data_IF_434702547464
#
_entry.id   IF_434702547464
#
_cell.length_a   1.000
_cell.length_b   1.000
_cell.length_c   1.000
_cell.angle_alpha   90.00
_cell.angle_beta   90.00
_cell.angle_gamma   90.00
#
_symmetry.space_group_name_H-M   'P 1'
#
loop_
_entity.id
_entity.type
_entity.pdbx_description
1 polymer ?
#
# COMPACT_ATOMS: atom_id res chain seq x y z
N UNK A 1 -17.67 3.46 10.37
CA UNK A 1 -16.81 2.67 10.22
C UNK A 1 -16.69 1.20 10.98
N UNK A 2 -16.49 0.41 10.20
CA UNK A 2 -15.96 -1.15 11.04
C UNK A 2 -14.92 -1.46 11.76
N UNK A 3 -13.76 -0.03 11.27
CA UNK A 3 -12.30 -0.50 11.66
C UNK A 3 -12.44 0.30 13.08
N UNK A 4 -13.32 0.56 13.90
CA UNK A 4 -13.46 1.35 15.25
C UNK A 4 -14.15 0.57 15.78
N UNK A 5 -14.09 -0.76 16.07
CA UNK A 5 -14.70 -2.04 17.14
C UNK A 5 -14.19 -1.82 17.97
N UNK A 6 -13.19 -1.58 19.13
CA UNK A 6 -12.70 -1.34 20.33
C UNK A 6 -13.48 -0.58 21.05
N UNK A 7 -14.33 -1.18 22.10
CA UNK A 7 -14.96 -0.36 22.93
C UNK A 7 -13.62 0.62 23.94
N UNK A 8 -14.10 1.24 24.37
CA UNK A 8 -12.93 1.95 25.56
C UNK A 8 -12.93 1.59 26.61
N UNK A 9 -13.37 0.54 27.51
CA UNK A 9 -13.03 -0.70 28.44
C UNK A 9 -11.80 -1.44 27.48
N UNK A 10 -12.01 -1.95 26.72
CA UNK A 10 -11.11 -3.26 25.88
C UNK A 10 -9.95 -1.93 25.18
N UNK A 11 -10.05 -0.81 25.03
CA UNK A 11 -9.45 -0.01 24.73
C UNK A 11 -7.84 0.27 25.94
N UNK A 12 -8.63 1.05 26.99
CA UNK A 12 -7.88 0.48 28.68
C UNK A 12 -7.33 -0.58 28.63
N UNK A 13 -7.68 -1.62 28.55
CA UNK A 13 -7.32 -2.98 29.04
C UNK A 13 -6.00 -3.22 27.98
N UNK A 14 -5.84 -2.98 26.85
CA UNK A 14 -4.64 -3.20 25.70
C UNK A 14 -3.65 -2.44 25.87
N UNK A 15 -4.27 -1.04 26.55
CA UNK A 15 -3.01 0.23 27.03
C UNK A 15 -2.66 -0.64 28.01
N UNK A 16 -2.95 -1.05 28.91
CA UNK A 16 -2.52 -1.42 30.57
C UNK A 16 -1.62 -2.65 29.96
N UNK A 17 -1.94 -3.77 28.87
CA UNK A 17 -1.43 -4.88 28.64
C UNK A 17 0.10 -4.41 27.98
N UNK A 18 0.08 -3.50 26.87
CA UNK A 18 0.92 -3.04 26.52
C UNK A 18 1.91 -2.29 27.02
N UNK A 19 1.79 -1.18 27.67
CA UNK A 19 2.23 -0.07 28.44
C UNK A 19 2.31 -0.30 29.93
N UNK A 20 1.45 -0.82 30.81
CA UNK A 20 1.01 -0.94 31.67
C UNK A 20 0.42 0.13 32.82
N UNK A 21 0.05 0.26 33.65
CA UNK A 21 -0.94 1.43 34.36
C UNK A 21 -0.53 2.54 34.34
N UNK A 22 0.61 2.72 34.15
CA UNK A 22 1.50 4.63 34.16
C UNK A 22 0.56 5.29 32.94
N UNK A 23 0.55 4.28 31.62
CA UNK A 23 0.25 4.42 29.86
C UNK A 23 -1.75 5.14 30.22
N UNK A 24 -2.74 4.87 31.20
CA UNK A 24 -3.77 5.05 31.08
C UNK A 24 -3.86 6.67 31.87
N UNK A 25 -2.94 6.97 32.75
CA UNK A 25 -2.83 8.26 33.19
C UNK A 25 -2.47 9.25 32.08
N UNK A 26 -2.37 8.74 30.94
CA UNK A 26 -2.02 9.45 29.51
C UNK A 26 -2.58 9.05 28.98
N UNK A 27 -3.77 8.67 28.45
CA UNK A 27 -4.73 8.25 27.39
C UNK A 27 -5.46 9.55 27.23
N UNK A 28 -5.99 10.11 27.50
CA UNK A 28 -6.59 11.26 27.25
C UNK A 28 -5.64 12.06 26.67
N UNK A 29 -4.38 12.48 27.48
CA UNK A 29 -3.59 13.27 27.10
C UNK A 29 -3.40 12.98 25.25
N UNK A 30 -3.07 11.49 25.33
CA UNK A 30 -2.72 11.20 23.71
C UNK A 30 -3.79 11.36 22.71
N UNK A 31 -5.26 11.02 23.44
CA UNK A 31 -6.44 11.23 22.68
C UNK A 31 -6.50 12.54 22.08
N UNK A 32 -6.61 13.78 22.99
CA UNK A 32 -6.06 14.81 22.93
C UNK A 32 -4.84 15.68 22.02
N UNK A 33 -3.97 14.65 21.66
CA UNK A 33 -2.51 15.05 20.84
C UNK A 33 -3.03 14.48 19.65
N UNK A 34 -4.41 13.57 19.10
CA UNK A 34 -4.41 13.20 17.86
C UNK A 34 -3.79 12.04 17.88
N UNK A 35 -2.97 10.99 18.53
CA UNK A 35 -1.82 10.32 18.54
C UNK A 35 -3.30 8.49 19.08
N UNK A 36 -4.40 8.70 19.21
CA UNK A 36 -5.19 7.65 19.23
C UNK A 36 -7.10 8.28 18.86
N UNK A 37 -7.17 7.18 17.78
CA UNK A 37 -8.32 7.74 17.26
C UNK A 37 -9.78 6.80 17.75
N UNK A 38 -10.28 7.52 17.65
CA UNK A 38 -11.96 7.23 18.28
C UNK A 38 -13.04 7.82 17.25
N UNK A 39 -14.09 6.99 17.24
CA UNK A 39 -15.71 7.95 16.55
C UNK A 39 -16.65 7.68 17.82
N UNK A 40 -17.73 8.17 17.89
CA UNK A 40 -18.72 8.17 18.83
C UNK A 40 -19.88 6.79 18.57
N UNK A 41 -20.44 6.37 19.09
CA UNK A 41 -21.26 5.34 18.55
C UNK A 41 -22.52 5.11 19.41
N UNK A 42 -23.87 5.80 19.28
CA UNK A 42 -24.53 6.10 20.45
C UNK A 42 -23.76 6.61 21.67
N UNK A 43 -23.03 7.69 21.75
CA UNK A 43 -22.57 8.68 22.89
C UNK A 43 -21.71 7.73 23.28
N UNK A 44 -21.40 6.68 22.83
CA UNK A 44 -20.09 5.97 23.38
C UNK A 44 -19.08 5.73 22.97
N UNK A 45 -17.48 6.14 23.25
CA UNK A 45 -16.20 6.08 22.00
C UNK A 45 -15.93 4.49 21.95
N UNK A 46 -15.79 4.33 20.64
CA UNK A 46 -15.09 3.39 19.99
C UNK A 46 -14.15 3.91 19.37
N UNK A 47 -12.44 2.97 19.38
CA UNK A 47 -10.97 3.22 18.95
C UNK A 47 -10.95 2.42 18.15
N UNK A 48 -10.00 2.78 17.19
CA UNK A 48 -9.41 2.43 15.71
C UNK A 48 -8.71 1.17 16.12
N UNK A 49 -8.81 0.06 15.60
CA UNK A 49 -8.52 -1.49 16.11
C UNK A 49 -6.77 -1.59 15.86
N UNK A 50 -5.83 -0.42 15.33
CA UNK A 50 -4.55 -0.42 15.51
C UNK A 50 -4.47 1.13 16.10
N UNK A 51 -5.02 1.25 16.92
CA UNK A 51 -4.92 2.75 17.83
C UNK A 51 -3.38 2.40 18.41
N UNK A 52 -2.86 1.54 19.20
CA UNK A 52 -1.59 0.75 19.62
C UNK A 52 -0.62 1.39 18.70
N UNK A 53 -0.35 0.95 17.39
CA UNK A 53 0.48 0.75 16.61
C UNK A 53 0.88 2.27 16.04
N UNK A 54 -0.55 2.85 16.10
CA UNK A 54 -0.68 4.71 15.63
C UNK A 54 0.34 5.05 16.56
N UNK A 55 -0.14 4.91 18.19
CA UNK A 55 0.60 5.62 19.19
C UNK A 55 1.77 5.26 19.30
N UNK A 56 2.35 4.07 18.71
CA UNK A 56 3.77 3.79 18.38
C UNK A 56 4.67 4.36 17.34
N UNK A 57 3.76 5.06 16.05
CA UNK A 57 4.45 5.91 15.32
C UNK A 57 4.23 7.37 15.39
N UNK A 58 3.41 7.59 16.31
CA UNK A 58 3.04 9.03 16.82
C UNK A 58 3.85 9.61 17.91
N UNK A 59 3.44 9.00 18.92
CA UNK A 59 4.14 9.47 20.03
C UNK A 59 5.74 9.26 19.77
N UNK A 60 5.96 10.57 20.67
CA UNK A 60 7.93 10.42 21.07
C UNK A 60 7.84 10.33 22.48
N UNK A 61 7.42 9.66 23.39
CA UNK A 61 7.59 9.77 24.61
C UNK A 61 8.22 8.00 24.92
N UNK A 62 9.15 8.60 25.92
CA UNK A 62 10.02 7.41 26.39
C UNK A 62 9.18 6.61 26.50
N UNK A 63 8.22 5.64 27.13
CA UNK A 63 7.40 5.10 26.81
C UNK A 63 6.98 4.35 25.58
N UNK A 64 6.72 4.50 25.04
CA UNK A 64 6.41 4.87 23.48
C UNK A 64 8.10 4.24 22.52
N UNK A 65 9.00 5.15 23.15
CA UNK A 65 10.40 4.75 22.68
C UNK A 65 10.64 3.72 23.03
N UNK A 66 10.47 2.70 23.85
CA UNK A 66 10.85 1.82 24.86
C UNK A 66 10.58 0.40 23.88
N UNK A 67 9.06 0.50 23.75
CA UNK A 67 7.98 -0.58 23.31
C UNK A 67 8.44 -0.73 21.59
N UNK A 68 8.22 0.59 21.16
CA UNK A 68 9.01 0.61 19.78
C UNK A 68 10.51 -0.04 19.70
N UNK A 69 11.24 0.24 20.47
CA UNK A 69 12.91 -0.93 20.57
C UNK A 69 12.50 -2.23 20.42
N UNK A 70 11.90 -2.22 21.08
CA UNK A 70 11.11 -4.14 21.84
C UNK A 70 10.51 -4.53 20.33
N UNK A 71 9.80 -4.33 20.02
CA UNK A 71 9.26 -4.56 18.26
C UNK A 71 10.01 -4.46 17.35
N UNK A 72 10.72 -3.40 17.34
CA UNK A 72 11.70 -2.96 15.94
C UNK A 72 13.10 -4.34 15.92
N UNK A 73 13.52 -5.10 17.45
CA UNK A 73 14.42 -6.24 17.47
C UNK A 73 13.53 -7.25 16.81
N UNK A 74 12.26 -7.81 16.92
CA UNK A 74 11.52 -8.88 16.41
C UNK A 74 11.75 -8.99 14.61
N UNK A 75 11.64 -7.34 13.90
CA UNK A 75 11.63 -6.86 12.69
C UNK A 75 13.04 -6.91 12.36
N UNK A 76 14.14 -7.65 13.36
CA UNK A 76 15.60 -7.04 13.08
C UNK A 76 16.24 -8.07 11.78
N UNK A 77 15.59 -9.28 11.57
CA UNK A 77 16.28 -9.93 10.54
C UNK A 77 15.71 -9.53 9.11
N UNK A 78 14.50 -9.56 8.75
CA UNK A 78 14.08 -9.00 7.64
C UNK A 78 14.60 -7.41 7.27
N UNK A 79 15.17 -6.35 7.75
CA UNK A 79 15.58 -5.08 8.09
C UNK A 79 16.90 -5.91 7.66
N UNK A 80 17.74 -6.13 7.98
CA UNK A 80 19.36 -6.46 7.58
C UNK A 80 18.96 -7.43 6.18
N UNK A 81 18.15 -7.89 5.94
CA UNK A 81 18.50 -8.51 4.72
C UNK A 81 17.79 -7.78 3.62
N UNK A 82 16.62 -6.70 4.00
CA UNK A 82 16.65 -5.28 3.04
C UNK A 82 17.93 -4.85 3.13
N UNK A 83 18.67 -4.25 3.22
CA UNK A 83 19.62 -3.61 3.96
C UNK A 83 20.62 -4.12 3.11
N UNK A 84 20.92 -5.17 3.31
CA UNK A 84 22.13 -5.70 2.31
C UNK A 84 21.73 -6.15 0.78
N UNK A 85 20.30 -6.62 0.42
CA UNK A 85 19.68 -7.01 -0.71
C UNK A 85 19.92 -5.24 -1.52
N UNK A 86 19.48 -4.16 -0.58
CA UNK A 86 19.90 -2.89 -1.57
C UNK A 86 20.99 -2.54 -1.75
N UNK A 87 21.89 -2.79 -1.05
CA UNK A 87 23.60 -2.73 -0.92
C UNK A 87 24.20 -2.77 -2.31
N UNK A 88 23.42 -4.34 -2.45
CA UNK A 88 24.08 -5.43 -3.66
C UNK A 88 23.55 -4.86 -4.91
N UNK A 89 22.35 -4.03 -4.95
CA UNK A 89 21.95 -3.40 -6.27
C UNK A 89 22.58 -2.04 -6.39
N UNK A 90 23.05 -1.32 -5.54
CA UNK A 90 23.58 -0.07 -5.79
C UNK A 90 24.68 -0.44 -5.90
N UNK A 91 25.38 -1.38 -5.20
CA UNK A 91 27.27 -1.67 -5.52
C UNK A 91 27.18 -2.68 -6.65
N UNK A 92 26.01 -2.72 -7.30
CA UNK A 92 26.52 -3.28 -8.68
C UNK A 92 26.65 -2.44 -10.26
N UNK A 93 26.91 -2.48 -10.72
CA UNK A 93 27.37 -1.69 -11.87
C UNK A 93 26.07 -2.36 -12.98
N UNK A 94 25.28 -2.87 -12.87
CA UNK A 94 24.49 -2.77 -13.83
C UNK A 94 23.12 -1.61 -13.63
N UNK A 95 22.40 -1.45 -14.60
CA UNK A 95 21.17 -0.93 -14.79
C UNK A 95 19.92 -1.61 -15.41
N UNK A 96 18.70 -0.91 -14.90
CA UNK A 96 17.57 -1.32 -15.75
C UNK A 96 17.04 -2.09 -14.82
N UNK A 97 16.31 -3.37 -15.27
CA UNK A 97 15.79 -4.31 -14.91
C UNK A 97 16.85 -5.77 -14.49
N UNK A 98 17.13 -5.55 -12.77
CA UNK A 98 17.82 -6.20 -12.37
C UNK A 98 17.68 -7.29 -11.69
N UNK A 99 18.72 -8.43 -11.13
CA UNK A 99 18.36 -9.18 -9.57
C UNK A 99 17.27 -9.66 -9.81
N UNK A 100 16.56 -10.89 -10.86
CA UNK A 100 15.55 -11.74 -11.21
C UNK A 100 14.95 -12.84 -9.75
N UNK A 101 14.21 -12.38 -8.76
CA UNK A 101 13.94 -13.25 -7.61
C UNK A 101 12.63 -14.09 -8.45
N UNK A 102 13.01 -15.26 -7.97
CA UNK A 102 11.35 -15.98 -8.01
C UNK A 102 11.15 -16.16 -6.63
N UNK A 103 9.61 -16.09 -6.97
CA UNK A 103 8.73 -15.97 -5.39
C UNK A 103 7.61 -17.01 -5.96
N UNK A 104 7.38 -17.79 -5.25
CA UNK A 104 6.28 -18.51 -4.82
C UNK A 104 5.56 -18.42 -3.77
N UNK A 105 3.72 -18.04 -3.51
CA UNK A 105 2.69 -17.23 -2.81
C UNK A 105 2.25 -18.25 -2.89
N UNK A 106 1.27 -18.52 -1.66
CA UNK A 106 -0.04 -18.97 -1.36
C UNK A 106 -1.20 -18.09 -0.41
N UNK A 107 -1.97 -17.92 -1.36
CA UNK A 107 -3.17 -17.09 -0.59
C UNK A 107 -4.36 -17.71 -0.28
N UNK A 108 -4.59 -17.66 0.59
CA UNK A 108 -5.83 -18.26 0.84
C UNK A 108 -6.96 -17.05 1.32
N UNK A 109 -8.36 -17.12 1.44
CA UNK A 109 -9.23 -15.92 1.83
C UNK A 109 -10.36 -16.63 2.06
N UNK A 110 -10.64 -16.46 3.10
CA UNK A 110 -12.33 -16.84 3.75
C UNK A 110 -13.89 -16.09 5.04
N UNK A 111 -14.28 -16.46 4.02
CA UNK A 111 -15.49 -16.14 4.84
C UNK A 111 -15.86 -16.67 6.04
N UNK A 112 -16.02 -15.55 7.19
CA UNK A 112 -16.50 -16.10 8.48
C UNK A 112 -17.87 -17.21 8.71
N UNK A 113 -17.98 -18.00 9.33
CA UNK A 113 -19.14 -19.09 9.49
C UNK A 113 -20.23 -17.86 9.83
N UNK A 114 -21.37 -18.24 9.40
CA UNK A 114 -22.71 -16.96 10.00
C UNK A 114 -23.05 -15.79 9.50
N UNK A 115 -22.29 -15.98 7.67
CA UNK A 115 -22.10 -14.66 6.67
C UNK A 115 -23.07 -14.79 5.59
N UNK A 116 -23.24 -15.95 5.03
CA UNK A 116 -23.73 -16.83 4.53
C UNK A 116 -25.34 -17.21 4.18
N UNK A 117 -25.79 -17.13 3.47
CA UNK A 117 -27.01 -18.19 3.53
C UNK A 117 -26.58 -19.78 2.85
N UNK A 118 -26.53 -20.62 3.21
CA UNK A 118 -26.46 -22.21 2.83
C UNK A 118 -26.75 -22.70 1.46
N UNK A 119 -25.68 -22.33 0.01
CA UNK A 119 -26.02 -22.43 -0.97
C UNK A 119 -26.20 -21.02 -1.82
N UNK A 120 -25.57 -20.28 -0.91
CA UNK A 120 -25.54 -19.01 -1.72
C UNK A 120 -24.42 -19.02 -2.60
N UNK A 121 -24.87 -18.50 -3.68
CA UNK A 121 -23.49 -18.44 -4.97
C UNK A 121 -22.64 -17.48 -4.16
N UNK A 122 -21.17 -17.59 -3.91
CA UNK A 122 -20.64 -16.66 -3.90
C UNK A 122 -19.51 -16.65 -4.81
N UNK A 123 -19.19 -15.42 -5.14
CA UNK A 123 -18.52 -14.79 -6.39
C UNK A 123 -16.86 -14.28 -5.78
N UNK A 124 -15.52 -14.55 -6.14
CA UNK A 124 -14.59 -14.22 -5.31
C UNK A 124 -13.60 -14.05 -6.44
N UNK A 125 -12.66 -12.55 -5.86
CA UNK A 125 -11.66 -12.21 -6.84
C UNK A 125 -10.31 -12.23 -6.08
N UNK A 126 -9.72 -13.26 -6.28
CA UNK A 126 -8.45 -12.96 -5.36
C UNK A 126 -6.66 -12.56 -6.48
N UNK A 127 -6.08 -11.32 -6.09
CA UNK A 127 -5.55 -10.45 -6.67
C UNK A 127 -4.10 -11.61 -7.30
N UNK A 128 -4.19 -11.45 -8.42
CA UNK A 128 -3.10 -12.29 -9.61
C UNK A 128 -2.42 -11.34 -9.88
N UNK A 129 -0.95 -11.89 -9.91
CA UNK A 129 0.27 -11.25 -10.34
C UNK A 129 0.00 -10.48 -12.13
N UNK A 130 0.43 -9.00 -12.01
CA UNK A 130 0.36 -9.02 -13.51
C UNK A 130 1.66 -8.93 -14.01
N UNK A 131 1.84 -9.11 -15.45
CA UNK A 131 3.18 -9.45 -16.58
C UNK A 131 3.62 -7.83 -16.62
N UNK A 132 4.48 -7.58 -16.33
CA UNK A 132 5.39 -6.24 -16.92
C UNK A 132 6.63 -6.37 -16.92
N UNK A 133 7.25 -5.04 -17.29
CA UNK A 133 9.18 -5.31 -17.08
C UNK A 133 9.69 -5.49 -15.58
N UNK A 134 8.85 -5.07 -14.88
CA UNK A 134 9.37 -5.70 -13.52
C UNK A 134 9.21 -6.84 -12.72
N UNK A 135 7.74 -7.39 -13.62
CA UNK A 135 7.18 -8.77 -13.12
C UNK A 135 7.09 -9.34 -14.60
N UNK A 136 7.35 -10.78 -14.43
CA UNK A 136 6.81 -11.67 -15.46
C UNK A 136 7.14 -12.96 -15.30
N UNK A 137 6.85 -13.82 -15.94
CA UNK A 137 6.34 -15.47 -16.13
C UNK A 137 5.97 -15.83 -14.75
N UNK A 138 4.83 -15.58 -14.90
CA UNK A 138 3.54 -15.66 -13.92
C UNK A 138 2.87 -16.80 -14.19
N UNK A 139 3.42 -17.76 -13.58
CA UNK A 139 2.86 -19.50 -13.71
C UNK A 139 1.44 -19.27 -12.32
N UNK A 140 0.39 -20.09 -12.40
CA UNK A 140 -0.54 -20.79 -12.14
C UNK A 140 -0.18 -22.31 -11.31
N UNK A 141 0.02 -22.54 -10.25
CA UNK A 141 0.43 -23.31 -9.19
C UNK A 141 -0.42 -24.67 -9.24
N UNK A 142 -1.43 -23.85 -8.60
CA UNK A 142 -2.88 -24.35 -7.50
C UNK A 142 -3.84 -23.51 -7.35
N UNK A 143 -4.94 -23.92 -7.57
CA UNK A 143 -6.15 -23.31 -6.93
C UNK A 143 -6.98 -24.13 -6.30
N UNK A 144 -8.19 -23.89 -5.33
CA UNK A 144 -8.92 -24.69 -5.00
C UNK A 144 -10.26 -24.83 -5.65
N UNK A 145 -10.65 -24.39 -6.95
CA UNK A 145 -11.62 -24.51 -7.67
C UNK A 145 -10.98 -24.82 -9.12
N UNK A 146 -11.10 -26.16 -9.82
CA UNK A 146 -11.24 -26.59 -10.95
C UNK A 146 -11.71 -25.23 -12.46
N UNK A 147 -12.37 -24.96 -11.68
CA UNK A 147 -13.41 -23.43 -12.71
C UNK A 147 -12.94 -22.44 -12.42
N UNK A 148 -12.71 -21.56 -13.13
CA UNK A 148 -11.68 -19.88 -12.94
C UNK A 148 -11.67 -19.54 -13.89
N UNK A 149 -11.25 -17.84 -14.18
CA UNK A 149 -11.17 -17.04 -15.03
C UNK A 149 -10.05 -16.04 -14.34
N UNK A 150 -8.99 -16.18 -15.18
CA UNK A 150 -7.84 -14.94 -14.85
C UNK A 150 -8.30 -13.96 -15.48
N UNK A 151 -8.03 -12.76 -14.46
CA UNK A 151 -8.21 -11.37 -15.86
C UNK A 151 -7.10 -11.55 -16.95
N UNK A 152 -7.66 -10.83 -18.10
CA UNK A 152 -6.41 -10.73 -19.08
C UNK A 152 -5.70 -9.05 -18.90
N UNK A 153 -4.98 -8.97 -19.30
CA UNK A 153 -3.11 -8.47 -18.83
C UNK A 153 -3.62 -7.10 -19.40
N UNK A 154 -4.61 -6.50 -19.95
CA UNK A 154 -4.93 -5.26 -20.23
C UNK A 154 -5.83 -4.49 -18.91
N UNK A 155 -6.51 -5.50 -17.78
CA UNK A 155 -6.89 -4.90 -16.76
C UNK A 155 -5.68 -4.23 -15.85
N UNK A 156 -5.94 -3.63 -14.92
CA UNK A 156 -4.81 -2.54 -14.51
C UNK A 156 -4.80 -3.16 -12.91
N UNK A 157 -6.03 -3.93 -12.31
CA UNK A 157 -6.00 -4.73 -11.66
C UNK A 157 -6.71 -6.23 -11.59
N UNK A 158 -5.28 -7.14 -11.90
CA UNK A 158 -5.26 -8.59 -12.51
C UNK A 158 -5.81 -9.00 -11.25
N UNK A 159 -6.84 -10.04 -11.48
CA UNK A 159 -7.48 -10.80 -10.37
C UNK A 159 -7.65 -12.31 -11.16
N UNK A 160 -7.71 -13.59 -10.41
CA UNK A 160 -8.70 -15.09 -10.66
C UNK A 160 -9.76 -14.75 -9.93
N UNK A 161 -10.73 -15.00 -10.90
CA UNK A 161 -12.23 -15.22 -9.91
C UNK A 161 -12.66 -16.90 -9.75
N UNK A 162 -13.32 -16.61 -8.98
CA UNK A 162 -13.92 -17.73 -8.78
C UNK A 162 -15.55 -17.94 -8.29
N UNK A 163 -16.23 -18.93 -8.68
CA UNK A 163 -17.30 -19.11 -8.04
C UNK A 163 -17.86 -20.65 -7.28
N UNK A 164 -18.58 -20.76 -5.78
CA UNK A 164 -18.87 -21.30 -4.97
C UNK A 164 -19.87 -21.07 -4.76
N UNK A 165 -20.54 -22.39 -4.01
CA UNK A 165 -21.75 -22.17 -3.10
C UNK A 165 -20.86 -22.10 -1.55
N UNK A 166 -21.95 -21.48 -0.77
CA UNK A 166 -21.33 -21.43 0.68
C UNK A 166 -21.52 -22.91 1.29
N UNK A 167 -21.02 -23.03 1.91
CA UNK A 167 -21.51 -24.10 3.22
C UNK A 167 -22.54 -23.85 3.88
N UNK A 168 -23.26 -25.09 4.93
CA UNK A 168 -23.99 -24.97 5.67
C UNK A 168 -23.99 -24.12 6.59
N UNK A 169 -22.81 -23.86 6.89
CA UNK A 169 -22.26 -23.07 8.61
C UNK A 169 -22.10 -21.50 7.93
N UNK A 170 -22.64 -21.52 7.01
CA UNK A 170 -22.32 -19.85 6.09
C UNK A 170 -21.07 -19.23 5.88
N UNK A 171 -20.10 -20.30 6.16
CA UNK A 171 -18.65 -19.86 5.34
C UNK A 171 -18.19 -20.26 4.13
N UNK A 172 -17.06 -19.48 3.75
CA UNK A 172 -16.80 -20.13 2.48
C UNK A 172 -14.93 -20.15 2.19
N UNK A 173 -14.82 -20.71 1.58
CA UNK A 173 -12.91 -20.82 1.25
C UNK A 173 -12.45 -20.84 -0.04
N UNK A 174 -11.64 -19.56 -0.32
CA UNK A 174 -10.91 -19.91 -1.76
C UNK A 174 -9.39 -19.52 -1.89
N UNK A 175 -8.54 -20.12 -2.47
CA UNK A 175 -7.03 -20.21 -2.47
C UNK A 175 -6.61 -20.25 -3.83
N UNK A 176 -5.36 -19.66 -4.05
CA UNK A 176 -4.70 -19.65 -5.07
C UNK A 176 -3.27 -19.58 -4.95
N UNK A 177 -2.54 -20.33 -5.58
CA UNK A 177 -1.07 -20.74 -5.45
C UNK A 177 -0.33 -20.23 -6.96
N UNK A 178 0.84 -19.47 -7.04
CA UNK A 178 0.64 -18.86 -8.00
C UNK A 178 2.76 -18.55 -7.79
N UNK A 179 3.67 -18.74 -8.84
CA UNK A 179 4.61 -18.66 -8.72
C UNK A 179 5.07 -17.34 -10.27
N UNK A 180 5.99 -16.28 -9.43
CA UNK A 180 6.28 -14.95 -10.51
C UNK A 180 7.54 -14.86 -10.61
N UNK A 181 8.96 -14.06 -11.25
CA UNK A 181 9.82 -13.64 -11.63
C UNK A 181 9.57 -11.85 -11.60
N UNK A 182 9.80 -11.40 -9.92
CA UNK A 182 10.29 -9.90 -9.62
C UNK A 182 12.01 -9.59 -10.06
N UNK A 183 12.02 -8.78 -10.42
CA UNK A 183 13.11 -8.18 -10.81
C UNK A 183 13.21 -6.67 -9.88
N UNK A 184 14.43 -6.25 -9.68
CA UNK A 184 14.81 -4.76 -8.92
C UNK A 184 14.79 -3.74 -10.10
N UNK A 185 14.96 -2.70 -9.81
CA UNK A 185 14.88 -1.53 -11.10
C UNK A 185 15.77 -0.40 -10.22
N UNK A 186 17.07 -0.47 -11.39
CA UNK A 186 18.29 0.40 -10.56
C UNK A 186 18.36 1.52 -11.29
N UNK A 187 18.75 2.85 -11.33
CA UNK A 187 19.20 3.62 -12.62
C UNK A 187 19.72 5.05 -11.98
N UNK A 188 20.74 5.46 -12.61
CA UNK A 188 21.58 6.77 -11.89
C UNK A 188 20.88 7.73 -12.89
N UNK A 189 20.50 8.88 -12.25
CA UNK A 189 20.00 9.59 -12.63
C UNK A 189 21.15 10.85 -13.07
N UNK A 190 21.20 11.57 -14.27
CA UNK A 190 21.81 12.74 -13.84
C UNK A 190 21.09 13.82 -14.40
N UNK A 191 21.00 14.73 -13.49
CA UNK A 191 20.14 16.06 -13.87
C UNK A 191 20.31 17.09 -14.84
N UNK A 192 21.39 16.93 -15.65
CA UNK A 192 21.71 17.41 -16.71
C UNK A 192 21.34 16.94 -18.02
N UNK A 193 21.50 15.85 -18.29
CA UNK A 193 20.44 14.99 -18.96
C UNK A 193 19.34 14.78 -19.03
N UNK A 194 18.57 15.46 -18.38
CA UNK A 194 16.90 15.68 -17.90
C UNK A 194 16.54 16.29 -19.23
N UNK A 195 15.61 15.80 -20.15
CA UNK A 195 14.41 16.82 -20.95
C UNK A 195 13.43 17.21 -21.09
N UNK A 196 12.71 18.41 -21.73
CA UNK A 196 11.82 18.64 -21.05
C UNK A 196 10.42 17.46 -21.89
N UNK A 197 9.26 17.51 -21.33
CA UNK A 197 8.39 16.43 -21.89
C UNK A 197 7.68 16.85 -23.34
N UNK A 198 7.36 16.19 -23.98
CA UNK A 198 6.20 16.26 -24.80
C UNK A 198 5.05 16.25 -24.36
N UNK A 199 4.59 17.54 -24.45
CA UNK A 199 2.72 17.89 -23.28
C UNK A 199 2.07 17.44 -23.93
N UNK A 200 1.94 17.48 -25.55
CA UNK A 200 0.83 16.81 -26.56
C UNK A 200 1.01 14.88 -26.76
N UNK A 201 2.09 14.45 -25.72
CA UNK A 201 2.02 12.84 -25.82
C UNK A 201 0.78 12.39 -24.63
N UNK A 202 0.20 11.23 -25.08
CA UNK A 202 -1.00 10.28 -24.36
C UNK A 202 -0.32 9.91 -22.98
N UNK A 203 0.96 9.82 -22.84
CA UNK A 203 1.56 9.36 -21.59
C UNK A 203 1.40 11.12 -20.74
N UNK A 204 2.11 12.12 -21.18
CA UNK A 204 2.20 13.11 -20.38
C UNK A 204 0.69 13.69 -20.01
N UNK A 205 0.13 13.80 -21.01
CA UNK A 205 -1.41 14.08 -20.97
C UNK A 205 -2.40 13.41 -19.73
N UNK A 206 -2.21 12.17 -19.73
CA UNK A 206 -2.99 10.87 -19.23
C UNK A 206 -2.57 11.16 -17.64
N UNK A 207 -1.19 10.97 -17.42
CA UNK A 207 -0.08 10.75 -16.14
C UNK A 207 0.05 12.20 -15.45
N UNK A 208 -0.46 13.63 -16.38
CA UNK A 208 -0.57 14.75 -15.41
C UNK A 208 -2.02 15.10 -15.14
N UNK A 209 -2.70 14.29 -15.52
CA UNK A 209 -4.46 14.81 -15.25
C UNK A 209 -4.86 14.54 -13.98
N UNK A 210 -6.27 15.13 -13.50
CA UNK A 210 -6.65 14.35 -12.47
C UNK A 210 -7.37 13.19 -12.14
N UNK A 211 -7.36 12.45 -11.41
CA UNK A 211 -7.89 11.32 -11.52
C UNK A 211 -8.92 11.22 -10.30
N UNK A 212 -10.05 11.86 -10.08
CA UNK A 212 -11.06 12.01 -8.97
C UNK A 212 -11.52 10.58 -8.36
N UNK A 213 -11.61 10.42 -7.12
CA UNK A 213 -11.48 10.91 -6.06
C UNK A 213 -10.64 11.55 -5.32
N UNK A 214 -9.35 10.88 -5.64
CA UNK A 214 -8.58 10.80 -4.80
C UNK A 214 -7.50 11.66 -5.45
N UNK A 215 -7.55 11.95 -6.29
CA UNK A 215 -6.41 12.40 -7.14
C UNK A 215 -7.08 13.69 -7.92
N UNK A 216 -6.91 14.95 -7.09
CA UNK A 216 -7.77 16.36 -7.76
C UNK A 216 -7.15 17.48 -6.95
N UNK A 217 -6.62 18.39 -8.12
CA UNK A 217 -5.67 19.96 -7.95
C UNK A 217 -6.44 20.54 -7.44
N UNK A 218 -6.82 20.80 -5.15
CA UNK A 218 -7.40 21.62 -5.15
C UNK A 218 -6.58 22.91 -4.87
N UNK A 219 -6.65 23.78 -4.99
CA UNK A 219 -5.92 25.43 -5.04
C UNK A 219 -5.39 24.90 -3.76
N UNK A 220 -5.86 24.16 -2.35
CA UNK A 220 -4.29 24.14 -1.78
C UNK A 220 -3.71 23.43 -1.97
N UNK A 221 -3.61 22.22 -2.93
CA UNK A 221 -2.42 21.36 -2.92
C UNK A 221 -1.40 22.20 -4.79
N UNK A 222 -1.93 23.07 -5.18
CA UNK A 222 -1.45 23.99 -6.21
C UNK A 222 -0.51 25.02 -5.04
N UNK A 223 -0.92 25.80 -4.26
CA UNK A 223 -0.08 26.66 -3.60
C UNK A 223 0.94 25.29 -2.76
N UNK A 224 0.71 24.33 -2.67
CA UNK A 224 1.81 23.38 -2.12
C UNK A 224 2.70 23.05 -2.96
N UNK A 225 2.31 22.39 -3.35
CA UNK A 225 3.06 22.15 -4.98
C UNK A 225 4.12 23.40 -5.42
N UNK A 226 3.79 24.33 -5.20
CA UNK A 226 4.29 25.61 -5.83
C UNK A 226 5.24 26.13 -5.17
N UNK A 227 5.19 25.64 -3.61
CA UNK A 227 6.36 26.16 -2.47
C UNK A 227 6.67 25.56 -2.68
N UNK A 228 6.83 23.90 -2.60
CA UNK A 228 7.75 22.66 -2.28
C UNK A 228 8.96 23.22 -4.02
N UNK A 229 8.54 23.18 -5.04
CA UNK A 229 9.39 23.44 -6.10
C UNK A 229 9.86 24.47 -6.52
N UNK A 230 9.28 25.70 -5.82
CA UNK A 230 9.47 27.35 -6.38
C UNK A 230 9.61 27.19 -7.50
N UNK A 231 11.14 27.94 -7.69
CA UNK A 231 11.76 28.49 -9.21
C UNK A 231 12.35 27.19 -9.72
N UNK A 232 12.32 25.85 -9.60
CA UNK A 232 13.08 24.67 -10.23
C UNK A 232 12.31 23.95 -11.25
N UNK A 233 13.03 24.54 -12.34
CA UNK A 233 12.65 24.07 -13.75
C UNK A 233 12.26 22.12 -14.02
N UNK A 234 13.96 21.90 -13.76
CA UNK A 234 14.15 20.85 -14.06
C UNK A 234 13.36 19.91 -13.54
N UNK A 235 12.70 18.92 -14.38
CA UNK A 235 11.36 18.06 -13.39
C UNK A 235 12.32 16.86 -12.67
N UNK A 236 13.07 16.19 -12.70
CA UNK A 236 14.11 15.31 -11.83
C UNK A 236 14.44 16.23 -10.69
N UNK A 237 14.51 16.95 -10.11
CA UNK A 237 14.96 18.00 -9.10
C UNK A 237 13.50 18.29 -8.82
N UNK A 238 12.78 18.64 -9.20
CA UNK A 238 11.13 19.45 -8.68
C UNK A 238 11.18 17.92 -8.18
N UNK A 239 11.11 16.41 -8.38
CA UNK A 239 10.40 15.56 -8.32
C UNK A 239 11.25 14.82 -7.31
N UNK A 240 12.25 15.28 -7.13
CA UNK A 240 13.39 14.84 -5.82
C UNK A 240 12.60 16.27 -4.16
N UNK A 241 12.57 17.02 -4.80
CA UNK A 241 12.11 18.50 -3.70
C UNK A 241 10.88 17.51 -3.44
N UNK A 242 9.47 17.16 -4.18
CA UNK A 242 8.54 16.76 -3.34
C UNK A 242 8.39 15.33 -2.69
N UNK A 243 9.84 14.39 -3.70
CA UNK A 243 9.61 13.36 -2.76
C UNK A 243 10.25 13.75 -0.84
N UNK A 244 10.84 14.70 -1.01
CA UNK A 244 11.63 14.69 0.38
C UNK A 244 11.35 15.31 0.90
N UNK A 245 9.82 16.80 0.87
CA UNK A 245 8.85 17.40 1.47
C UNK A 245 8.11 16.21 2.22
N UNK A 246 7.55 14.90 1.03
CA UNK A 246 6.44 13.76 1.86
C UNK A 246 7.73 13.00 2.59
N UNK A 247 8.37 12.49 2.37
CA UNK A 247 9.47 11.90 3.37
C UNK A 247 9.92 12.76 4.92
N UNK A 248 10.00 14.25 5.12
CA UNK A 248 9.88 15.07 6.24
C UNK A 248 8.60 15.17 7.13
N UNK A 249 8.06 14.98 6.11
CA UNK A 249 6.27 15.82 6.93
C UNK A 249 5.03 15.14 7.14
N UNK A 250 5.65 13.96 6.15
CA UNK A 250 4.16 12.81 6.66
C UNK A 250 5.15 12.09 7.86
N UNK A 251 3.74 11.18 8.66
CA UNK A 251 4.21 10.81 9.71
C UNK A 251 2.92 8.79 8.86
N UNK A 252 4.11 7.92 8.84
CA UNK A 252 3.19 7.13 9.02
C UNK A 252 2.60 6.33 9.85
N UNK A 253 1.01 6.09 9.37
CA UNK A 253 0.20 5.49 10.38
C UNK A 253 -0.82 4.42 9.66
N UNK A 254 -1.50 3.23 10.53
CA UNK A 254 -2.29 2.46 9.95
C UNK A 254 -3.72 3.33 10.01
N UNK A 255 -4.46 3.22 8.57
CA UNK A 255 -5.45 3.93 8.38
C UNK A 255 -6.86 3.02 8.24
N UNK A 256 -8.01 3.47 8.52
CA UNK A 256 -9.37 2.61 8.05
C UNK A 256 -9.57 2.41 6.77
N UNK A 257 -10.05 1.62 6.43
CA UNK A 257 -10.05 0.84 5.21
C UNK A 257 -10.53 1.81 4.12
N UNK A 258 -9.96 2.06 3.12
CA UNK A 258 -9.73 2.90 1.72
C UNK A 258 -11.64 3.34 1.20
N UNK A 259 -12.25 2.35 1.33
CA UNK A 259 -13.66 2.56 0.93
C UNK A 259 -14.04 3.99 2.01
N UNK A 260 -13.69 4.08 2.90
CA UNK A 260 -13.65 5.56 4.43
C UNK A 260 -13.67 6.59 4.10
N UNK A 261 -12.94 6.66 3.00
CA UNK A 261 -12.35 8.03 2.43
C UNK A 261 -13.16 8.44 1.29
N UNK A 262 -13.39 10.02 1.48
CA UNK A 262 -14.18 10.29 -0.33
C UNK A 262 -12.90 10.74 -0.67
N UNK A 263 -11.86 11.21 -0.48
CA UNK A 263 -10.67 11.62 -0.88
C UNK A 263 -10.05 11.76 -0.29
N UNK A 264 -8.81 10.32 -0.34
CA UNK A 264 -7.34 10.04 0.53
C UNK A 264 -6.27 11.14 0.52
N UNK A 265 -6.47 11.82 -0.94
CA UNK A 265 -5.20 13.32 -0.86
C UNK A 265 -5.61 13.95 0.40
N UNK A 266 -7.00 14.50 0.15
CA UNK A 266 -7.28 15.89 1.21
C UNK A 266 -7.16 15.73 2.53
N UNK A 267 -7.76 14.23 3.17
CA UNK A 267 -7.54 13.46 4.48
C UNK A 267 -5.52 13.96 4.63
N UNK A 268 -4.72 13.51 3.58
CA UNK A 268 -3.27 13.45 3.75
C UNK A 268 -2.95 15.33 3.72
N UNK A 269 -3.28 15.63 3.09
CA UNK A 269 -2.95 16.97 3.38
C UNK A 269 -3.26 17.91 4.54
N UNK A 270 -4.18 17.59 5.00
CA UNK A 270 -4.65 18.26 6.61
C UNK A 270 -3.95 17.30 7.88
N UNK A 271 -4.16 16.20 7.36
CA UNK A 271 -3.58 15.59 8.79
C UNK A 271 -1.81 15.03 8.82
N UNK A 272 -1.25 15.16 7.66
CA UNK A 272 0.27 14.86 7.60
C UNK A 272 0.42 13.27 7.59
N UNK A 273 -0.32 12.64 8.01
CA UNK A 273 -0.25 11.12 8.23
C UNK A 273 -1.15 10.24 7.37
N UNK A 274 -0.86 8.52 7.14
CA UNK A 274 -1.54 7.68 6.65
C UNK A 274 -0.71 6.58 6.37
N UNK A 275 -0.89 5.66 5.53
CA UNK A 275 0.16 4.55 5.09
C UNK A 275 0.24 4.43 4.17
N UNK A 276 1.36 3.47 3.41
CA UNK A 276 1.82 3.19 1.88
C UNK A 276 0.96 4.11 1.03
N UNK A 277 -0.22 3.64 1.24
CA UNK A 277 -0.70 4.26 -0.37
C UNK A 277 -1.57 5.89 -0.31
N UNK A 278 -1.42 6.22 1.24
CA UNK A 278 -1.63 7.68 1.64
C UNK A 278 -0.29 8.50 1.08
N UNK A 279 0.30 8.17 1.22
CA UNK A 279 1.95 8.72 0.78
C UNK A 279 2.20 8.65 -0.79
N UNK A 280 1.60 7.70 -0.89
CA UNK A 280 1.94 7.84 -2.81
C UNK A 280 1.14 8.66 -3.24
N UNK A 281 -0.29 8.74 -2.96
CA UNK A 281 -1.48 9.54 -3.44
C UNK A 281 -0.85 10.81 -3.48
N UNK A 282 -0.91 11.42 -2.03
CA UNK A 282 -0.15 12.48 -2.10
C UNK A 282 1.21 12.75 -3.07
N UNK A 283 1.95 12.46 -2.75
CA UNK A 283 2.89 12.24 -3.84
C UNK A 283 2.69 12.05 -5.41
N UNK A 284 2.14 11.38 -5.95
CA UNK A 284 1.26 11.21 -7.32
C UNK A 284 0.75 12.71 -7.41
N UNK A 285 -0.23 13.15 -6.54
CA UNK A 285 -1.22 14.41 -6.63
C UNK A 285 -0.17 15.60 -6.57
N UNK A 286 0.84 16.07 -6.05
CA UNK A 286 2.02 16.64 -6.26
C UNK A 286 2.50 16.96 -7.97
N UNK A 287 3.54 16.01 -7.62
CA UNK A 287 4.15 15.30 -9.11
C UNK A 287 2.91 15.75 -10.20
N UNK A 288 2.03 15.31 -10.49
CA UNK A 288 0.85 15.65 -11.42
C UNK A 288 0.33 17.38 -11.65
N UNK A 289 0.51 17.83 -10.44
CA UNK A 289 0.47 18.96 -10.43
C UNK A 289 1.22 19.88 -10.51
N UNK A 290 2.46 19.67 -10.50
CA UNK A 290 3.57 19.88 -10.93
C UNK A 290 4.11 19.83 -12.56
N UNK A 291 3.43 18.90 -13.12
CA UNK A 291 3.23 18.61 -14.85
C UNK A 291 4.87 17.54 -14.52
N UNK A 292 4.80 16.40 -13.63
CA UNK A 292 5.03 15.63 -13.90
C UNK A 292 4.37 14.21 -13.90
N UNK A 293 4.71 13.37 -15.01
CA UNK A 293 3.56 12.47 -15.18
C UNK A 293 3.85 11.51 -13.95
N UNK A 294 3.08 10.91 -13.16
CA UNK A 294 3.05 9.79 -12.19
C UNK A 294 1.66 8.88 -12.19
N UNK A 295 2.08 7.91 -11.75
CA UNK A 295 0.92 6.61 -11.47
C UNK A 295 1.15 6.02 -10.56
N UNK A 296 0.16 5.00 -9.78
CA UNK A 296 0.07 4.47 -8.51
C UNK A 296 -0.08 2.80 -9.22
N UNK A 297 1.23 2.23 -8.47
CA UNK A 297 1.42 1.07 -8.14
C UNK A 297 1.26 0.22 -6.86
N UNK A 298 0.76 -1.07 -6.84
CA UNK A 298 0.72 -2.18 -5.72
C UNK A 298 -0.09 -3.44 -5.50
N UNK A 299 1.03 -3.79 -4.27
CA UNK A 299 0.73 -5.62 -4.69
C UNK A 299 0.80 -5.85 -2.75
N UNK A 300 2.41 -6.72 -2.94
CA UNK A 300 2.72 -6.85 -1.35
C UNK A 300 4.51 -6.97 -1.70
N UNK A 301 4.20 -6.20 -0.12
CA UNK A 301 6.04 -6.30 0.28
C UNK A 301 6.31 -7.87 0.44
N UNK A 302 7.26 -8.35 -0.24
CA UNK A 302 7.47 -9.75 -0.46
C UNK A 302 8.75 -10.01 0.02
N UNK A 303 9.07 -9.98 1.18
CA UNK A 303 10.49 -9.77 1.82
C UNK A 303 10.51 -11.78 2.46
N UNK A 304 11.87 -12.08 1.77
CA UNK A 304 12.14 -13.94 2.35
C UNK A 304 12.34 -13.91 3.94
N UNK A 305 12.75 -12.73 4.51
CA UNK A 305 13.33 -13.15 5.94
C UNK A 305 11.62 -12.70 6.92
N UNK A 306 10.49 -12.10 6.20
CA UNK A 306 9.37 -12.35 6.98
C UNK A 306 8.63 -13.84 6.42
N UNK A 307 7.25 -14.33 7.41
CA UNK A 307 6.68 -15.32 7.31
C UNK A 307 5.71 -15.40 6.07
N UNK A 308 5.52 -14.35 5.62
CA UNK A 308 4.71 -14.07 4.39
C UNK A 308 4.85 -12.79 3.81
N UNK A 309 4.35 -12.44 2.74
CA UNK A 309 4.19 -11.05 1.88
C UNK A 309 3.13 -10.22 2.74
N UNK A 310 2.99 -8.96 2.25
CA UNK A 310 2.16 -8.21 3.02
C UNK A 310 1.49 -7.06 1.89
N UNK A 311 0.44 -6.91 2.13
CA UNK A 311 -0.01 -5.04 1.62
C UNK A 311 1.24 -4.25 1.52
N UNK A 312 1.23 -4.05 0.14
CA UNK A 312 2.17 -2.83 0.14
C UNK A 312 2.05 -1.85 -1.55
N UNK A 313 1.70 -0.20 -0.98
CA UNK A 313 1.93 0.57 -2.12
C UNK A 313 2.98 1.23 -2.74
N UNK A 314 3.08 2.08 -3.82
CA UNK A 314 4.12 2.98 -4.07
C UNK A 314 4.16 3.52 -5.31
N UNK A 315 4.71 4.48 -5.92
CA UNK A 315 4.60 5.64 -7.03
C UNK A 315 5.42 5.21 -8.26
N UNK A 316 5.01 5.39 -9.51
CA UNK A 316 6.15 5.67 -10.32
C UNK A 316 5.71 6.99 -10.54
N UNK A 317 7.18 7.41 -11.80
CA UNK A 317 6.69 9.11 -11.99
C UNK A 317 7.89 9.00 -13.36
N UNK A 318 7.77 9.93 -14.23
CA UNK A 318 8.03 9.39 -15.56
C UNK A 318 9.35 10.77 -16.12
N UNK A 319 10.38 10.45 -16.62
CA UNK A 319 11.09 11.38 -16.38
C UNK A 319 11.92 11.48 -17.98
N UNK A 320 12.21 12.25 -18.65
CA UNK A 320 12.88 12.00 -19.96
C UNK A 320 14.24 12.27 -20.10
N UNK A 321 15.05 11.06 -20.26
CA UNK A 321 14.78 9.89 -21.77
C UNK A 321 14.84 8.90 -20.89
N UNK A 322 14.98 8.68 -19.67
CA UNK A 322 15.37 7.78 -18.80
C UNK A 322 13.51 6.85 -18.34
N UNK A 323 12.93 7.10 -18.55
CA UNK A 323 10.95 6.79 -18.65
C UNK A 323 10.93 6.45 -17.18
N UNK A 324 10.12 5.38 -17.18
CA UNK A 324 9.27 5.63 -15.32
C UNK A 324 10.21 4.94 -14.32
N UNK A 325 10.54 5.92 -13.94
CA UNK A 325 11.38 5.37 -11.77
C UNK A 325 10.28 5.08 -11.13
N UNK A 326 10.72 4.70 -10.05
CA UNK A 326 10.22 4.26 -9.20
C UNK A 326 10.17 5.39 -7.72
N UNK A 327 9.02 5.24 -6.80
CA UNK A 327 9.47 6.07 -5.69
C UNK A 327 8.65 5.25 -4.39
N UNK A 328 9.20 4.81 -3.38
CA UNK A 328 8.77 3.81 -2.14
C UNK A 328 8.71 5.03 -1.30
N UNK A 329 7.23 5.73 -1.06
CA UNK A 329 7.57 6.99 0.16
C UNK A 329 7.66 6.68 1.56
N UNK A 330 7.58 5.18 2.01
CA UNK A 330 7.06 4.90 3.46
C UNK A 330 8.48 4.45 3.65
N UNK A 331 9.32 3.49 2.51
CA UNK A 331 10.67 3.36 2.84
C UNK A 331 11.49 4.34 3.23
N UNK A 332 11.52 5.20 1.78
CA UNK A 332 12.36 6.16 1.86
C UNK A 332 12.30 7.06 2.51
N UNK A 333 11.09 7.74 3.76
CA UNK A 333 11.11 8.12 5.10
C UNK A 333 11.18 7.54 6.02
N UNK A 334 11.25 6.20 6.20
CA UNK A 334 11.42 5.68 7.74
C UNK A 334 12.69 4.99 7.23
N UNK A 335 13.59 5.18 6.41
CA UNK A 335 15.35 5.27 6.27
C UNK A 335 15.68 6.44 6.04
N UNK A 336 14.88 7.74 6.11
CA UNK A 336 15.86 9.05 5.95
C UNK A 336 16.20 9.32 6.99
N UNK A 337 16.39 8.83 8.38
CA UNK A 337 17.45 9.21 9.12
C UNK A 337 18.11 7.79 9.86
N UNK A 338 17.76 6.91 9.21
CA UNK A 338 18.59 5.13 9.50
C UNK A 338 19.79 4.88 8.89
N UNK A 339 19.35 5.17 7.96
CA UNK A 339 20.11 4.85 6.62
C UNK A 339 20.29 5.53 4.88
N UNK A 340 21.38 6.49 4.69
CA UNK A 340 21.26 7.46 3.78
C UNK A 340 21.42 5.97 2.30
N UNK A 341 21.95 5.30 2.44
CA UNK A 341 22.13 4.43 1.16
C UNK A 341 20.43 4.33 0.77
N UNK A 342 19.33 3.41 1.29
CA UNK A 342 18.63 3.32 1.14
C UNK A 342 16.99 4.24 0.97
N UNK A 343 17.58 5.64 2.12
CA UNK A 343 16.97 6.74 1.47
C UNK A 343 16.79 7.22 -0.08
N UNK A 344 17.77 7.40 -0.30
CA UNK A 344 18.08 7.57 -1.46
C UNK A 344 17.61 6.80 -2.70
N UNK A 345 17.93 5.58 -2.59
CA UNK A 345 17.65 4.59 -3.32
C UNK A 345 16.62 4.24 -3.55
N UNK A 346 15.26 4.67 -2.52
CA UNK A 346 14.02 4.56 -2.80
C UNK A 346 13.80 5.87 -3.88
N UNK A 347 14.20 6.86 -3.88
CA UNK A 347 13.82 7.88 -5.11
C UNK A 347 14.87 7.72 -6.40
N UNK A 348 13.73 7.04 -7.26
CA UNK A 348 14.29 6.56 -8.70
C UNK A 348 14.36 5.21 -8.74
N UNK A 349 13.94 4.52 -7.36
CA UNK A 349 14.63 3.10 -7.92
C UNK A 349 13.88 1.79 -6.71
N UNK A 350 13.48 0.71 -7.24
CA UNK A 350 12.92 -0.42 -6.57
C UNK A 350 13.33 -1.61 -6.04
N UNK A 351 13.24 -2.52 -4.82
CA UNK A 351 14.19 -3.80 -4.57
C UNK A 351 13.21 -4.81 -5.07
N UNK A 352 13.92 -5.85 -5.49
CA UNK A 352 13.20 -7.07 -5.92
C UNK A 352 12.42 -7.74 -4.64
N UNK A 353 11.81 -7.33 -3.78
CA UNK A 353 10.62 -8.03 -2.73
C UNK A 353 9.39 -7.19 -3.13
N UNK A 354 8.54 -7.62 -4.17
CA UNK A 354 7.67 -7.12 -4.54
C UNK A 354 6.71 -7.90 -5.17
N UNK A 355 5.21 -7.89 -5.07
CA UNK A 355 4.68 -8.37 -5.67
C UNK A 355 4.03 -7.47 -6.79
N UNK A 356 3.54 -7.36 -7.61
CA UNK A 356 2.62 -5.97 -8.36
C UNK A 356 1.64 -6.91 -9.07
N UNK A 357 0.07 -6.19 -8.44
CA UNK A 357 -0.95 -6.67 -9.10
C UNK A 357 -2.00 -5.84 -9.31
N UNK A 358 -1.67 -4.40 -9.19
CA UNK A 358 -2.37 -3.29 -9.62
C UNK A 358 -1.68 -1.90 -9.94
N UNK A 359 -2.02 -1.79 -11.44
CA UNK A 359 -1.23 -0.44 -12.44
C UNK A 359 -1.46 0.36 -12.39
N UNK A 360 -2.65 1.02 -11.97
CA UNK A 360 -3.40 2.17 -11.46
C UNK A 360 -4.27 1.76 -10.44
N UNK A 361 -5.33 2.84 -9.66
CA UNK A 361 -5.91 3.37 -9.26
C UNK A 361 -7.59 2.96 -9.51
N UNK A 362 -8.38 2.11 -8.34
CA UNK A 362 -9.86 2.14 -9.07
C UNK A 362 -10.14 1.49 -9.95
N UNK A 363 -8.94 0.44 -10.81
CA UNK A 363 -9.04 -0.21 -11.58
C UNK A 363 -10.67 -1.37 -12.32
N UNK A 364 -11.15 -1.62 -12.76
CA UNK A 364 -12.39 -2.54 -13.04
C UNK A 364 -11.77 -3.94 -12.70
N UNK A 365 -12.08 -4.99 -12.33
CA UNK A 365 -11.97 -6.65 -12.32
C UNK A 365 -12.52 -7.05 -13.45
N UNK A 366 -12.28 -8.06 -13.96
CA UNK A 366 -13.07 -8.90 -14.43
C UNK A 366 -13.11 -10.30 -14.02
N UNK A 367 -14.34 -11.17 -14.10
CA UNK A 367 -15.25 -10.34 -14.34
C UNK A 367 -15.67 -9.09 -13.02
N UNK A 368 -16.54 -8.07 -13.91
CA UNK A 368 -16.61 -6.99 -12.75
C UNK A 368 -17.81 -7.26 -11.88
N UNK A 369 -17.37 -6.65 -11.02
CA UNK A 369 -18.17 -6.54 -9.51
C UNK A 369 -19.04 -5.75 -9.71
N UNK A 370 -20.21 -6.25 -8.93
CA UNK A 370 -21.96 -5.56 -8.88
C UNK A 370 -21.77 -4.72 -8.26
N UNK A 371 -20.87 -4.50 -7.07
CA UNK A 371 -21.16 -4.07 -5.49
C UNK A 371 -20.03 -3.48 -5.10
N UNK A 372 -20.27 -2.33 -4.57
CA UNK A 372 -18.59 -1.74 -4.36
C UNK A 372 -17.60 -2.61 -3.39
N UNK A 373 -16.60 -2.61 -3.70
CA UNK A 373 -15.65 -3.20 -3.00
C UNK A 373 -15.14 -2.92 -1.48
N UNK A 374 -14.61 -3.38 -0.92
CA UNK A 374 -13.53 -3.25 0.49
C UNK A 374 -12.84 -2.22 0.38
N UNK A 375 -11.85 -2.60 -0.41
CA UNK A 375 -11.13 -2.11 -1.14
C UNK A 375 -11.53 -1.35 -2.76
N UNK A 376 -11.81 -0.17 -3.22
CA UNK A 376 -12.17 0.44 -4.17
C UNK A 376 -11.34 1.14 -4.93
N UNK A 377 -10.01 1.01 -3.92
CA UNK A 377 -8.43 1.76 -4.44
C UNK A 377 -7.94 0.79 -5.34
N UNK A 378 -7.79 -0.42 -4.58
CA UNK A 378 -6.99 -1.25 -5.43
C UNK A 378 -7.19 -2.96 -4.81
N UNK A 379 -6.79 -3.89 -4.99
CA UNK A 379 -7.14 -4.77 -4.99
C UNK A 379 -5.40 -5.91 -4.39
N UNK A 380 -5.48 -6.25 -3.08
CA UNK A 380 -3.92 -6.37 -2.01
C UNK A 380 -4.52 -8.00 -1.57
N UNK A 381 -5.90 -8.10 -0.95
CA UNK A 381 -6.50 -9.19 0.14
C UNK A 381 -7.90 -9.80 -0.45
N UNK A 382 -8.30 -9.11 -1.57
CA UNK A 382 -9.10 -10.19 -2.42
C UNK A 382 -10.70 -9.53 -1.97
N UNK A 383 -11.61 -9.86 -2.94
CA UNK A 383 -12.94 -9.69 -2.61
C UNK A 383 -14.19 -10.18 -3.04
N UNK A 384 -14.98 -10.24 -2.11
CA UNK A 384 -16.31 -11.52 -2.78
C UNK A 384 -17.58 -10.53 -3.03
N UNK A 385 -18.74 -10.73 -3.53
CA UNK A 385 -19.89 -10.62 -3.38
C UNK A 385 -20.71 -11.94 -3.61
N UNK A 386 -22.24 -11.65 -3.24
CA UNK A 386 -22.71 -12.91 -3.69
C UNK A 386 -24.18 -11.93 -4.53
N UNK A 387 -25.11 -12.96 -5.09
CA UNK A 387 -26.31 -11.82 -5.95
C UNK A 387 -26.63 -10.73 -5.50
N UNK A 388 -26.79 -10.50 -3.81
CA UNK A 388 -27.73 -9.67 -3.49
C UNK A 388 -26.58 -8.49 -2.55
N UNK A 389 -25.09 -8.47 -2.63
CA UNK A 389 -24.45 -7.62 -1.43
C UNK A 389 -22.70 -8.21 -1.71
N UNK A 390 -22.20 -7.00 -1.19
CA UNK A 390 -20.56 -7.11 -1.17
C UNK A 390 -20.42 -7.72 0.41
N UNK A 391 -19.49 -8.78 0.21
CA UNK A 391 -18.91 -9.26 1.44
C UNK A 391 -17.62 -8.74 2.30
N UNK A 392 -17.64 -7.13 3.27
CA UNK A 392 -16.69 -6.69 3.77
C UNK A 392 -15.60 -7.36 4.52
N UNK A 393 -14.49 -6.69 4.29
CA UNK A 393 -13.76 -7.55 5.23
C UNK A 393 -13.77 -7.50 6.86
N UNK A 394 -15.05 -6.51 7.47
CA UNK A 394 -15.44 -7.45 8.90
C UNK A 394 -15.91 -9.12 9.07
N UNK A 395 -15.85 -9.35 7.68
CA UNK A 395 -16.62 -11.00 7.24
C UNK A 395 -15.88 -11.82 7.08
N UNK A 396 -14.38 -11.29 6.28
CA UNK A 396 -13.68 -12.10 5.67
C UNK A 396 -12.05 -12.00 6.22
N UNK A 397 -11.59 -13.06 6.47
CA UNK A 397 -10.09 -13.19 6.89
C UNK A 397 -9.46 -13.72 5.63
N UNK A 398 -7.65 -13.21 5.36
CA UNK A 398 -6.99 -13.76 4.42
C UNK A 398 -6.23 -14.20 4.90
N UNK A 399 -4.84 -15.25 4.18
CA UNK A 399 -3.54 -15.90 4.95
C UNK A 399 -2.58 -15.96 3.65
N UNK A 400 -1.66 -15.26 3.85
CA UNK A 400 -0.72 -14.89 2.71
C UNK A 400 0.97 -15.95 3.24
N UNK A 401 1.06 -16.95 2.52
CA UNK A 401 2.26 -17.62 2.66
C UNK A 401 3.21 -18.01 1.43
N UNK A 402 4.52 -18.25 1.42
CA UNK A 402 5.39 -18.51 1.34
C UNK A 402 5.22 -19.89 0.43
N UNK A 403 5.35 -20.38 -0.97
CA UNK A 403 5.68 -21.20 -0.77
C UNK A 403 7.45 -21.58 -0.43
N UNK A 404 7.89 -23.24 0.25
CA UNK A 404 8.94 -23.60 0.66
C UNK A 404 8.71 -24.17 -1.03
N UNK A 405 10.63 -23.71 -0.93
CA UNK A 405 11.06 -23.83 -2.58
C UNK A 405 11.31 -25.85 -2.22
#
# INVERSE_FOLDING_TARGET
>A
PKDFDVPEEEAIKKLREEFGNYAITKFEEWISRGYVDYILINGKRYFFRAFIDNLLFLCDEEICKELKRLREKRARSARETLIKHVEEIVQGNEEGFIKPRKVGVRMTLRVLPNTLEPGEIVRCWLPYPVENEQQGVVKLLGTSHSQYQIAPSQYYQRTIYFEDKAKEDGSAEFWVEYEYTIKAFYRRINPNDVKPFDEESELYQRYTSEQPPHVIFTRRYKQLASEIVGDTENPYLKAEKIYRWVAENMTYTYVAEYSTYENIGEYVAENLRGDCGFHAILFITLMRISGIPARWQSGWYANPALEGPSPHDWAQFYIEPYGWLFADLSFGRYWRTRNKILYEFYFGNIDSFRTVFNLDMMGNFYPPKKYLRSDPVDNQRGEIETEHRNIYYDRITYELKYKQA
#
